data_IF_556436003761
#
_entry.id   IF_556436003761
#
_cell.length_a   1.000
_cell.length_b   1.000
_cell.length_c   1.000
_cell.angle_alpha   90.00
_cell.angle_beta   90.00
_cell.angle_gamma   90.00
#
_symmetry.space_group_name_H-M   'P 1'
#
loop_
_entity.id
_entity.type
_entity.pdbx_description
1 polymer ?
#
# COMPACT_ATOMS: atom_id res chain seq x y z
N UNK A 1 -16.72 -12.87 -41.89
CA UNK A 1 -17.59 -12.11 -41.79
C UNK A 1 -17.73 -10.95 -41.53
N UNK A 2 -18.36 -9.78 -41.54
CA UNK A 2 -18.57 -8.10 -40.91
C UNK A 2 -19.17 -8.52 -39.69
N UNK A 3 -20.45 -9.71 -40.23
CA UNK A 3 -21.42 -9.62 -39.36
C UNK A 3 -20.93 -10.55 -37.87
N UNK A 4 -20.17 -11.76 -38.53
CA UNK A 4 -19.30 -12.74 -37.50
C UNK A 4 -17.95 -11.66 -36.47
N UNK A 5 -17.52 -10.80 -37.07
CA UNK A 5 -16.62 -9.91 -36.22
C UNK A 5 -17.38 -9.02 -35.14
N UNK A 6 -18.44 -8.27 -35.68
CA UNK A 6 -19.15 -7.73 -34.41
C UNK A 6 -20.11 -8.49 -33.75
N UNK A 7 -20.22 -9.70 -33.99
CA UNK A 7 -21.00 -10.65 -32.84
C UNK A 7 -19.54 -11.20 -31.72
N UNK A 8 -18.45 -11.89 -32.25
CA UNK A 8 -17.58 -11.48 -31.54
C UNK A 8 -17.07 -10.71 -30.41
N UNK A 9 -17.23 -8.94 -30.95
CA UNK A 9 -16.81 -8.41 -30.44
C UNK A 9 -18.03 -7.63 -28.78
N UNK A 10 -19.03 -8.11 -29.65
CA UNK A 10 -20.14 -8.22 -28.94
C UNK A 10 -19.93 -9.10 -27.38
N UNK A 11 -19.82 -10.06 -27.53
CA UNK A 11 -19.27 -11.48 -26.86
C UNK A 11 -17.75 -10.62 -25.59
N UNK A 12 -16.89 -10.48 -26.39
CA UNK A 12 -15.94 -10.30 -25.46
C UNK A 12 -16.36 -8.62 -24.63
N UNK A 13 -16.92 -7.77 -25.34
CA UNK A 13 -17.31 -6.39 -24.04
C UNK A 13 -18.34 -6.88 -22.88
N UNK A 14 -19.09 -7.88 -23.71
CA UNK A 14 -19.84 -8.44 -22.29
C UNK A 14 -19.36 -9.21 -21.25
N UNK A 15 -18.61 -9.99 -21.48
CA UNK A 15 -17.45 -10.85 -20.68
C UNK A 15 -16.60 -10.18 -19.96
N UNK A 16 -16.04 -9.41 -20.85
CA UNK A 16 -15.27 -7.74 -20.28
C UNK A 16 -15.98 -7.17 -19.11
N UNK A 17 -17.27 -6.57 -19.00
CA UNK A 17 -18.12 -5.66 -17.98
C UNK A 17 -18.51 -6.82 -16.83
N UNK A 18 -18.75 -8.23 -17.04
CA UNK A 18 -19.59 -9.07 -15.98
C UNK A 18 -18.30 -9.20 -15.35
N UNK A 19 -16.74 -9.45 -15.57
CA UNK A 19 -15.71 -9.89 -15.42
C UNK A 19 -14.81 -8.73 -14.31
N UNK A 20 -14.92 -7.61 -15.25
CA UNK A 20 -14.01 -6.36 -15.03
C UNK A 20 -14.68 -5.62 -13.57
N UNK A 21 -16.74 -5.81 -13.42
CA UNK A 21 -16.70 -4.91 -12.75
C UNK A 21 -17.21 -5.98 -11.36
N UNK A 22 -17.30 -7.14 -10.98
CA UNK A 22 -17.03 -7.92 -10.41
C UNK A 22 -15.59 -8.40 -9.72
N UNK A 23 -14.37 -8.27 -10.43
CA UNK A 23 -13.42 -7.67 -9.89
C UNK A 23 -12.90 -6.18 -9.50
N UNK A 24 -13.57 -5.32 -9.94
CA UNK A 24 -13.37 -3.85 -9.42
C UNK A 24 -14.36 -3.86 -8.02
N UNK A 25 -15.72 -4.80 -7.67
CA UNK A 25 -16.57 -4.27 -6.86
C UNK A 25 -15.27 -5.22 -5.60
N UNK A 26 -15.18 -6.55 -6.23
CA UNK A 26 -13.97 -7.06 -5.03
C UNK A 26 -13.11 -6.36 -4.36
N UNK A 27 -12.59 -5.75 -5.19
CA UNK A 27 -11.01 -4.89 -5.21
C UNK A 27 -12.04 -3.46 -3.94
N UNK A 28 -12.68 -2.84 -4.24
CA UNK A 28 -13.39 -1.89 -3.25
C UNK A 28 -13.90 -1.96 -1.94
N UNK A 29 -14.49 -3.39 -2.41
CA UNK A 29 -15.00 -4.00 -0.70
C UNK A 29 -13.26 -4.66 -0.06
N UNK A 30 -12.04 -4.98 -0.13
CA UNK A 30 -11.44 -5.41 0.03
C UNK A 30 -10.63 -3.98 0.58
N UNK A 31 -10.41 -2.74 -0.27
CA UNK A 31 -10.05 -1.64 0.15
C UNK A 31 -10.23 -1.01 1.65
N UNK A 32 -12.02 -1.11 1.30
CA UNK A 32 -12.88 -0.84 2.50
C UNK A 32 -12.53 -1.74 4.17
N UNK A 33 -12.60 -2.59 3.81
CA UNK A 33 -12.05 -3.82 5.02
C UNK A 33 -10.55 -3.24 5.46
N UNK A 34 -10.16 -3.02 4.09
CA UNK A 34 -8.31 -2.98 4.56
C UNK A 34 -8.65 -1.71 5.37
N UNK A 35 -9.07 -0.45 5.11
CA UNK A 35 -9.07 0.33 5.67
C UNK A 35 -9.77 0.77 7.22
N UNK A 36 -11.07 -0.33 7.33
CA UNK A 36 -11.38 -0.68 8.60
C UNK A 36 -10.61 -1.55 9.61
N UNK A 37 -10.04 -2.18 8.86
CA UNK A 37 -8.60 -3.39 9.64
C UNK A 37 -8.12 -2.50 10.16
N UNK A 38 -7.06 -1.31 9.32
CA UNK A 38 -5.90 -0.36 9.95
C UNK A 38 -6.70 0.66 10.55
N UNK A 39 -7.98 1.02 10.97
CA UNK A 39 -8.30 2.31 11.38
C UNK A 39 -8.56 1.51 12.69
N UNK A 40 -8.88 0.23 12.96
CA UNK A 40 -9.45 -0.91 14.67
C UNK A 40 -7.90 -1.06 14.96
N UNK A 41 -6.80 -1.61 14.38
CA UNK A 41 -5.38 -2.30 14.78
C UNK A 41 -4.62 -1.59 15.34
N UNK A 42 -5.40 0.21 15.26
CA UNK A 42 -4.43 0.97 16.34
C UNK A 42 -2.43 0.81 15.60
N UNK A 43 -2.01 1.74 15.56
CA UNK A 43 -0.44 1.97 14.80
C UNK A 43 0.45 1.29 16.22
N UNK A 44 0.80 0.18 16.49
CA UNK A 44 1.48 -0.44 17.29
C UNK A 44 2.72 0.80 17.42
N UNK A 45 2.77 1.51 18.52
CA UNK A 45 3.92 2.04 18.89
C UNK A 45 5.46 1.46 19.63
N UNK A 46 6.08 1.44 18.64
CA UNK A 46 7.61 1.04 19.24
C UNK A 46 8.84 1.73 19.28
N UNK A 47 8.88 1.50 20.61
CA UNK A 47 10.51 2.23 20.81
C UNK A 47 11.65 2.23 20.23
N UNK A 48 12.58 2.91 19.74
CA UNK A 48 13.84 2.39 19.73
C UNK A 48 14.46 1.59 19.85
N UNK A 49 14.52 1.59 21.64
CA UNK A 49 15.07 0.62 22.27
C UNK A 49 14.30 -1.07 22.02
N UNK A 50 13.25 -0.85 21.47
CA UNK A 50 12.60 -2.78 21.50
C UNK A 50 13.19 -2.79 20.06
N UNK A 51 13.15 -1.93 19.16
CA UNK A 51 13.66 -2.54 18.09
C UNK A 51 14.98 -2.45 18.09
N UNK A 52 15.93 -2.60 19.15
CA UNK A 52 17.35 -2.40 18.81
C UNK A 52 18.01 -1.83 18.43
N UNK A 53 17.34 -0.91 18.54
CA UNK A 53 18.21 0.31 17.58
C UNK A 53 18.49 1.96 18.13
N UNK A 54 19.61 2.20 18.45
CA UNK A 54 19.76 3.31 19.44
C UNK A 54 18.71 4.54 18.79
N UNK A 55 18.82 5.43 20.06
CA UNK A 55 18.10 6.50 20.03
C UNK A 55 18.31 7.22 18.58
N UNK A 56 17.71 7.96 17.59
CA UNK A 56 18.09 8.74 17.15
C UNK A 56 18.95 10.18 17.01
N UNK A 57 18.73 10.54 19.03
CA UNK A 57 19.49 11.50 19.13
C UNK A 57 20.59 11.06 19.74
N UNK A 58 21.38 10.13 19.87
CA UNK A 58 22.43 9.54 20.04
C UNK A 58 23.02 9.36 18.78
N UNK A 59 23.00 9.18 17.35
CA UNK A 59 22.92 9.15 16.26
C UNK A 59 23.81 10.68 16.09
N UNK A 60 24.99 10.63 16.14
CA UNK A 60 26.07 11.47 15.55
C UNK A 60 26.23 11.10 14.40
N UNK A 61 25.37 12.00 13.46
CA UNK A 61 25.59 11.75 11.95
C UNK A 61 26.92 11.79 11.76
N UNK A 62 27.31 10.62 10.33
CA UNK A 62 28.83 10.77 9.61
C UNK A 62 29.05 11.87 9.31
N UNK A 63 27.84 13.11 8.77
CA UNK A 63 27.77 14.47 8.60
C UNK A 63 27.41 15.56 9.35
N UNK A 64 27.55 15.53 10.75
CA UNK A 64 27.87 16.13 11.96
C UNK A 64 29.34 16.21 11.78
N UNK A 65 29.76 17.86 11.52
CA UNK A 65 30.94 17.42 11.39
C UNK A 65 31.87 18.66 12.72
N UNK A 66 31.02 19.14 13.37
CA UNK A 66 31.27 19.48 15.11
C UNK A 66 32.02 18.38 15.92
N UNK A 67 33.55 18.60 16.07
CA UNK A 67 34.37 17.86 16.48
C UNK A 67 33.87 17.75 18.42
N UNK A 68 33.91 16.65 19.28
CA UNK A 68 33.79 16.80 20.40
C UNK A 68 34.22 18.11 21.24
N UNK A 69 33.64 18.91 22.06
CA UNK A 69 34.32 20.13 22.46
C UNK A 69 34.66 19.65 23.27
N UNK A 70 36.25 19.49 23.35
CA UNK A 70 37.39 19.30 24.00
C UNK A 70 37.14 20.94 25.23
N UNK A 71 36.99 20.49 26.44
CA UNK A 71 36.82 21.26 27.01
C UNK A 71 36.36 21.09 28.87
#
# INVERSE_FOLDING_TARGET
DRIEYEAIMDRNEAVFYEQYGSYAAQMRAQEEESAVAAANAGTPEFTYSELGLRDPVAFNNFMNPDPPADG
#
